data_IF_142054905897
#
_entry.id   IF_142054905897
#
_cell.length_a   1.000
_cell.length_b   1.000
_cell.length_c   1.000
_cell.angle_alpha   90.00
_cell.angle_beta   90.00
_cell.angle_gamma   90.00
#
_symmetry.space_group_name_H-M   'P 1'
#
loop_
_entity.id
_entity.type
_entity.pdbx_description
1 polymer ?
#
# COMPACT_ATOMS: atom_id res chain seq x y z
N UNK A 1 -10.49 8.26 -17.57
CA UNK A 1 -9.88 7.85 -18.62
C UNK A 1 -8.13 8.52 -17.74
N UNK A 2 -8.33 9.75 -17.20
CA UNK A 2 -7.21 10.26 -16.37
C UNK A 2 -6.57 9.53 -14.98
N UNK A 3 -7.21 8.58 -14.27
CA UNK A 3 -6.99 7.81 -13.03
C UNK A 3 -6.25 6.75 -13.36
N UNK A 4 -6.22 6.12 -14.20
CA UNK A 4 -5.60 5.02 -14.36
C UNK A 4 -4.31 5.29 -14.57
N UNK A 5 -3.84 6.61 -15.43
CA UNK A 5 -2.62 6.77 -16.13
C UNK A 5 -1.42 7.00 -14.41
N UNK A 6 -2.56 8.01 -13.25
CA UNK A 6 -1.60 8.30 -12.40
C UNK A 6 -1.16 6.74 -11.26
N UNK A 7 -2.20 5.80 -11.75
CA UNK A 7 -1.54 4.69 -11.13
C UNK A 7 -0.83 3.58 -11.70
N UNK A 8 -0.83 4.01 -12.94
CA UNK A 8 0.42 2.99 -13.31
C UNK A 8 1.88 3.46 -12.74
N UNK A 9 1.42 4.70 -12.93
CA UNK A 9 2.74 5.36 -12.49
C UNK A 9 3.28 5.48 -11.40
N UNK A 10 2.63 5.64 -10.55
CA UNK A 10 2.78 4.96 -8.98
C UNK A 10 3.28 3.97 -8.92
N UNK A 11 2.59 2.93 -9.25
CA UNK A 11 3.20 1.58 -9.26
C UNK A 11 4.61 1.21 -9.96
N UNK A 12 4.56 1.99 -11.09
CA UNK A 12 6.14 1.96 -11.82
C UNK A 12 7.12 2.60 -10.83
N UNK A 13 7.24 3.60 -10.06
CA UNK A 13 7.58 4.65 -8.97
C UNK A 13 8.19 3.58 -8.35
N UNK A 14 6.76 2.82 -7.64
CA UNK A 14 7.38 1.72 -6.55
C UNK A 14 7.96 0.77 -6.94
N UNK A 15 7.94 0.22 -8.13
CA UNK A 15 8.94 -1.01 -8.39
C UNK A 15 10.18 -0.40 -8.99
N UNK A 16 10.44 0.66 -8.79
CA UNK A 16 11.67 1.65 -9.19
C UNK A 16 12.74 1.58 -8.14
N UNK A 17 11.84 2.26 -6.93
CA UNK A 17 12.16 2.32 -5.39
C UNK A 17 12.74 1.02 -5.04
N UNK A 18 11.98 -0.38 -5.35
CA UNK A 18 12.43 -1.33 -4.97
C UNK A 18 13.59 -1.66 -5.45
N UNK A 19 13.55 -1.57 -6.51
CA UNK A 19 14.92 -2.36 -7.91
C UNK A 19 16.14 -1.39 -7.27
N UNK A 20 15.88 -0.23 -7.14
CA UNK A 20 17.02 0.91 -6.20
C UNK A 20 16.98 0.48 -4.60
N UNK A 21 16.71 -0.54 -4.68
CA UNK A 21 17.24 -0.95 -2.35
C UNK A 21 17.08 0.72 -2.06
N UNK A 22 15.79 1.53 -2.19
CA UNK A 22 15.71 2.65 -1.26
C UNK A 22 14.15 2.36 -0.54
N UNK A 23 14.46 1.79 0.69
CA UNK A 23 13.06 1.76 1.63
C UNK A 23 12.67 3.25 2.39
N UNK A 24 13.12 4.33 2.13
CA UNK A 24 12.68 5.37 2.32
C UNK A 24 12.02 5.97 1.08
N UNK A 25 12.60 5.88 -0.03
CA UNK A 25 11.08 6.23 -1.11
C UNK A 25 10.17 5.26 -1.12
N UNK A 26 10.49 3.72 -1.08
CA UNK A 26 9.08 2.79 -0.87
C UNK A 26 7.93 3.48 0.22
N UNK A 27 8.87 3.86 1.23
CA UNK A 27 7.84 4.11 1.97
C UNK A 27 7.42 5.13 1.87
N UNK A 28 7.73 6.10 1.49
CA UNK A 28 6.99 7.70 0.62
C UNK A 28 6.09 7.50 -0.42
N UNK A 29 6.36 6.55 -1.27
CA UNK A 29 5.39 5.99 -2.21
C UNK A 29 4.51 5.57 -1.71
N UNK A 30 4.22 4.51 -0.50
CA UNK A 30 3.19 3.93 -0.12
C UNK A 30 2.47 4.85 0.61
N UNK A 31 3.13 5.83 1.12
CA UNK A 31 2.27 6.92 2.30
C UNK A 31 1.69 8.13 0.96
N UNK A 32 1.99 8.58 -0.19
CA UNK A 32 1.85 9.02 -1.11
C UNK A 32 0.41 8.41 -1.37
N UNK A 33 0.66 7.38 -1.65
CA UNK A 33 -0.66 6.52 -2.47
C UNK A 33 -0.86 5.52 -1.92
N UNK A 34 -1.89 5.69 -0.65
CA UNK A 34 -2.74 4.95 0.19
C UNK A 34 -3.54 3.76 -0.57
N UNK A 35 -4.22 4.38 -1.68
CA UNK A 35 -4.62 3.22 -2.47
C UNK A 35 -4.19 2.69 -3.20
N UNK A 36 -3.00 2.39 -2.89
CA UNK A 36 -1.81 1.70 -4.20
C UNK A 36 -1.91 0.27 -3.75
N UNK A 37 -2.24 -0.74 -4.51
CA UNK A 37 -2.80 -1.93 -4.39
C UNK A 37 -1.28 -2.76 -4.25
N UNK A 38 -0.55 -3.10 -3.23
CA UNK A 38 1.13 -3.41 -3.51
C UNK A 38 0.78 -4.70 -3.72
N UNK A 39 -0.19 -5.46 -3.82
CA UNK A 39 -0.22 -6.50 -4.75
C UNK A 39 -0.36 -6.78 -6.04
N UNK A 40 -0.84 -5.62 -6.54
CA UNK A 40 -0.56 -5.04 -8.24
C UNK A 40 0.34 -5.79 -9.02
N UNK A 41 0.26 -6.84 -9.80
CA UNK A 41 1.34 -7.43 -10.46
C UNK A 41 1.61 -6.02 -11.58
N UNK A 42 3.15 -5.40 -11.99
CA UNK A 42 3.30 -4.78 -12.62
C UNK A 42 4.51 -5.93 -13.38
N UNK A 43 4.45 -6.28 -14.63
CA UNK A 43 4.97 -7.45 -15.66
C UNK A 43 5.11 -8.34 -14.57
N UNK A 44 4.02 -8.70 -14.45
CA UNK A 44 3.98 -10.14 -14.04
C UNK A 44 4.40 -10.43 -12.13
N UNK A 45 5.30 -9.47 -12.11
CA UNK A 45 5.89 -9.57 -10.54
C UNK A 45 5.17 -8.63 -9.42
N UNK A 46 5.28 -9.06 -8.30
CA UNK A 46 4.49 -7.97 -7.14
C UNK A 46 5.32 -7.23 -6.41
N UNK A 47 5.24 -5.92 -5.96
CA UNK A 47 6.33 -5.33 -5.39
C UNK A 47 6.43 -6.04 -4.33
N UNK A 48 6.12 -7.12 -3.25
CA UNK A 48 6.00 -7.44 -2.58
C UNK A 48 6.89 -8.75 -2.54
N UNK A 49 7.22 -9.86 -4.50
CA UNK A 49 7.81 -11.06 -4.31
C UNK A 49 9.02 -9.98 -5.28
N UNK A 50 8.73 -8.78 -5.57
CA UNK A 50 10.32 -8.11 -6.28
C UNK A 50 11.23 -7.84 -4.88
N UNK A 51 10.56 -7.31 -3.69
CA UNK A 51 12.00 -6.65 -2.12
C UNK A 51 12.47 -8.15 -1.72
N UNK A 52 11.18 -9.34 -1.81
CA UNK A 52 11.65 -10.68 -0.98
C UNK A 52 13.27 -11.34 -1.84
N UNK A 53 12.80 -10.93 -3.72
CA UNK A 53 13.78 -11.52 -4.28
C UNK A 53 14.97 -10.81 -4.14
N UNK A 54 14.57 -9.62 -3.91
CA UNK A 54 15.87 -8.75 -3.29
C UNK A 54 16.66 -8.82 -2.32
N UNK A 55 16.27 -9.71 -0.88
CA UNK A 55 16.56 -9.97 0.35
C UNK A 55 16.34 -8.33 1.32
N UNK A 56 15.57 -7.70 0.55
CA UNK A 56 15.62 -6.35 1.11
C UNK A 56 15.24 -6.37 2.60
N UNK A 57 15.19 -7.08 3.71
CA UNK A 57 14.60 -6.80 5.25
C UNK A 57 13.57 -5.19 4.95
N UNK A 58 14.36 -4.72 5.12
CA UNK A 58 13.81 -3.22 5.32
C UNK A 58 12.58 -2.73 4.62
N UNK A 59 12.69 -2.56 3.22
CA UNK A 59 11.43 -2.92 1.85
C UNK A 59 11.00 -3.75 2.78
N UNK A 60 10.64 -5.31 2.70
CA UNK A 60 9.82 -6.18 2.98
C UNK A 60 8.70 -5.54 4.80
N UNK A 61 9.79 -4.81 5.71
CA UNK A 61 9.29 -4.49 7.08
C UNK A 61 8.16 -3.28 6.40
N UNK A 62 8.49 -2.88 5.41
CA UNK A 62 7.86 -1.82 5.72
C UNK A 62 6.46 -1.82 4.74
N UNK A 63 6.18 -2.78 3.79
CA UNK A 63 5.38 -3.58 3.88
C UNK A 63 4.29 -3.94 4.26
N UNK A 64 4.80 -5.04 5.70
CA UNK A 64 4.14 -5.70 7.01
C UNK A 64 3.48 -4.38 7.85
N UNK A 65 4.34 -3.62 8.00
CA UNK A 65 3.88 -2.43 9.22
C UNK A 65 2.94 -1.89 8.32
N UNK A 66 3.04 -1.51 6.92
CA UNK A 66 1.67 -0.74 6.14
C UNK A 66 0.27 -1.77 5.99
N UNK A 67 0.54 -3.06 5.97
CA UNK A 67 -0.78 -4.21 6.14
C UNK A 67 -0.85 -4.50 7.35
N UNK A 68 -0.39 -4.03 8.95
CA UNK A 68 -0.82 -3.84 9.93
C UNK A 68 -2.15 -3.23 9.99
N UNK A 69 -1.66 -2.07 9.83
CA UNK A 69 -1.81 -0.75 9.98
C UNK A 69 -2.90 -0.56 9.44
N UNK A 70 -2.86 -0.37 8.28
CA UNK A 70 -4.52 -0.51 7.03
C UNK A 70 -5.24 -1.63 7.39
N UNK A 71 -5.20 -2.43 8.12
CA UNK A 71 -6.50 -3.30 8.61
C UNK A 71 -6.94 -3.35 9.48
N UNK A 72 -5.83 -2.28 10.81
CA UNK A 72 -6.33 -1.92 12.31
C UNK A 72 -7.53 -0.54 12.06
N UNK A 73 -7.12 -0.02 10.71
CA UNK A 73 -7.80 1.50 10.81
C UNK A 73 -9.05 0.90 9.94
N UNK A 74 -8.94 -0.12 8.85
CA UNK A 74 -10.58 -0.32 8.61
C UNK A 74 -11.35 -1.64 9.58
N UNK A 75 -10.42 -1.67 10.13
CA UNK A 75 -11.50 -2.45 11.90
C UNK A 75 -12.12 -1.22 12.30
N UNK A 76 -11.15 -0.39 12.93
CA UNK A 76 -11.90 0.72 13.42
C UNK A 76 -13.13 1.85 13.01
N UNK A 77 -12.84 1.79 11.80
CA UNK A 77 -13.55 2.50 10.84
C UNK A 77 -14.68 1.51 10.42
N UNK A 78 -14.88 0.64 10.54
CA UNK A 78 -16.22 -0.52 10.73
C UNK A 78 -16.99 -0.51 11.84
N UNK A 79 -16.52 -0.38 12.89
CA UNK A 79 -16.84 -0.09 14.34
C UNK A 79 -17.57 1.34 14.47
N UNK A 80 -16.60 2.43 13.98
CA UNK A 80 -17.62 3.71 13.99
C UNK A 80 -18.76 4.30 13.13
N UNK A 81 -18.55 3.24 11.97
CA UNK A 81 -19.85 3.49 10.78
C UNK A 81 -21.01 2.22 11.79
N UNK A 82 -21.06 1.30 12.52
CA UNK A 82 -22.19 1.01 13.21
C UNK A 82 -22.33 1.75 14.41
N UNK A 83 -21.36 2.34 15.36
CA UNK A 83 -22.31 3.35 16.00
C UNK A 83 -22.86 4.69 15.51
N UNK A 84 -22.60 5.05 14.66
CA UNK A 84 -22.80 6.26 13.71
C UNK A 84 -24.13 5.88 13.17
N UNK A 85 -24.49 4.30 12.41
CA UNK A 85 -25.51 4.11 11.95
C UNK A 85 -26.78 3.41 13.49
N UNK A 86 -26.28 3.34 14.14
CA UNK A 86 -27.13 3.27 15.43
C UNK A 86 -27.77 4.64 16.06
N UNK A 87 -26.92 5.59 16.26
CA UNK A 87 -27.20 7.30 16.53
C UNK A 87 -27.93 7.53 15.30
N UNK A 88 -28.19 7.53 13.85
CA UNK A 88 -28.94 8.07 13.22
C UNK A 88 -30.68 7.75 13.41
N UNK A 89 -30.41 6.88 13.99
CA UNK A 89 -31.70 5.93 14.36
C UNK A 89 -32.86 6.71 15.44
N UNK A 90 -31.76 7.73 15.74
CA UNK A 90 -32.36 8.12 17.12
C UNK A 90 -32.82 9.66 16.45
#
# INVERSE_FOLDING_TARGET
MIQNYRKWDALNELHIAIRANKPGLVLYTLQRHRSLNINSNLMRTSALSLAVRNQSEPIVLNFLITVIITKRIQRFTKVLNVIRADFKKF
#
